data_IF_188720017556
#
_entry.id   IF_188720017556
#
_cell.length_a   1.000
_cell.length_b   1.000
_cell.length_c   1.000
_cell.angle_alpha   90.00
_cell.angle_beta   90.00
_cell.angle_gamma   90.00
#
_symmetry.space_group_name_H-M   'P 1'
#
loop_
_entity.id
_entity.type
_entity.pdbx_description
1 polymer ?
#
# COMPACT_ATOMS: atom_id res chain seq x y z
N UNK A 1 -20.69 8.70 5.01
CA UNK A 1 -19.52 8.02 4.41
C UNK A 1 -18.50 8.16 4.13
N UNK A 2 -17.17 7.51 4.13
CA UNK A 2 -15.65 7.64 4.27
C UNK A 2 -15.21 7.44 2.50
N UNK A 3 -14.39 8.54 2.48
CA UNK A 3 -13.95 8.59 0.71
C UNK A 3 -12.47 7.85 1.19
N UNK A 4 -12.49 6.31 0.44
CA UNK A 4 -10.67 5.38 0.14
C UNK A 4 -9.84 5.96 -0.48
N UNK A 5 -9.23 7.17 -0.50
CA UNK A 5 -8.61 7.38 -2.07
C UNK A 5 -6.93 6.26 -1.89
N UNK A 6 -6.97 6.19 -2.91
CA UNK A 6 -5.73 5.16 -2.99
C UNK A 6 -4.89 5.23 -4.12
N UNK A 7 -3.40 5.30 -3.63
CA UNK A 7 -2.34 6.41 -4.51
C UNK A 7 -0.63 5.14 -4.64
N UNK A 8 -0.40 5.44 -5.72
CA UNK A 8 0.87 4.82 -6.11
C UNK A 8 0.73 3.69 -6.89
N UNK A 9 1.09 2.20 -6.80
CA UNK A 9 1.24 0.88 -7.70
C UNK A 9 0.21 0.14 -7.62
N UNK A 10 0.84 -1.39 -7.92
CA UNK A 10 0.08 -2.70 -7.94
C UNK A 10 -0.32 -3.06 -6.77
N UNK A 11 0.59 -2.59 -5.43
CA UNK A 11 0.62 -3.47 -4.19
C UNK A 11 -1.12 -2.87 -4.03
N UNK A 12 -1.75 -1.60 -3.95
CA UNK A 12 -2.75 -1.06 -4.32
C UNK A 12 -3.71 -1.58 -4.90
N UNK A 13 -3.45 -1.70 -6.20
CA UNK A 13 -3.94 -1.98 -7.49
C UNK A 13 -3.56 -2.95 -8.39
N UNK A 14 -4.12 -4.50 -7.68
CA UNK A 14 -3.95 -5.53 -7.78
C UNK A 14 -5.06 -6.31 -8.28
N UNK A 15 -6.67 -6.04 -8.51
CA UNK A 15 -7.20 -6.79 -8.79
C UNK A 15 -7.22 -7.67 -9.42
N UNK A 16 -6.24 -7.41 -11.10
CA UNK A 16 -6.33 -8.29 -12.51
C UNK A 16 -5.64 -8.61 -12.16
N UNK A 17 -4.68 -9.03 -11.01
CA UNK A 17 -3.68 -10.39 -10.64
C UNK A 17 -4.69 -11.50 -10.18
N UNK A 18 -5.75 -11.32 -9.86
CA UNK A 18 -6.85 -12.48 -9.63
C UNK A 18 -8.07 -12.10 -9.77
N UNK A 19 -8.65 -13.45 -10.27
CA UNK A 19 -10.19 -14.12 -11.33
C UNK A 19 -10.98 -13.29 -10.68
N UNK A 20 -11.04 -12.54 -9.46
CA UNK A 20 -12.40 -12.04 -8.53
C UNK A 20 -12.36 -10.10 -9.12
N UNK A 21 -11.27 -9.81 -9.65
CA UNK A 21 -10.99 -8.48 -9.73
C UNK A 21 -10.55 -7.50 -8.11
N UNK A 22 -10.64 -8.40 -7.15
CA UNK A 22 -10.40 -7.18 -5.86
C UNK A 22 -9.00 -6.99 -6.02
N UNK A 23 -8.91 -5.67 -5.24
CA UNK A 23 -7.84 -4.64 -4.45
C UNK A 23 -8.22 -4.88 -3.65
N UNK A 24 -6.89 -4.28 -2.52
CA UNK A 24 -7.27 -4.09 -1.02
C UNK A 24 -8.61 -2.86 -0.65
N UNK A 25 -8.22 -1.90 -1.70
CA UNK A 25 -9.06 -0.66 -1.53
C UNK A 25 -10.40 -1.25 -1.42
N UNK A 26 -11.23 -1.76 -2.29
CA UNK A 26 -12.33 -2.47 -2.72
C UNK A 26 -12.66 -3.43 -1.17
N UNK A 27 -11.42 -4.26 -0.27
CA UNK A 27 -11.96 -4.66 0.98
C UNK A 27 -12.04 -4.14 1.85
N UNK A 28 -11.53 -3.13 1.65
CA UNK A 28 -11.47 -1.63 3.14
C UNK A 28 -12.85 -1.58 3.25
N UNK A 29 -13.58 -1.16 2.18
CA UNK A 29 -15.00 -0.59 1.73
C UNK A 29 -16.53 -1.41 1.81
N UNK A 30 -15.52 -2.66 1.57
CA UNK A 30 -16.86 -3.72 1.62
C UNK A 30 -16.04 -5.11 1.49
N UNK A 31 -16.16 -5.67 2.08
CA UNK A 31 -15.52 -7.51 2.15
C UNK A 31 -16.40 -8.23 1.55
N UNK A 32 -15.38 -8.87 1.07
CA UNK A 32 -16.08 -10.35 0.11
C UNK A 32 -16.19 -11.51 1.15
N UNK A 33 -17.74 -11.76 1.68
CA UNK A 33 -17.64 -13.10 3.07
C UNK A 33 -17.65 -13.82 2.63
N UNK A 34 -17.79 -14.30 1.08
CA UNK A 34 -17.53 -15.17 0.14
C UNK A 34 -16.17 -15.91 -0.09
N UNK A 35 -15.34 -15.42 0.22
CA UNK A 35 -13.71 -15.18 -0.28
C UNK A 35 -12.87 -15.18 1.34
N UNK A 36 -13.64 -14.38 1.85
CA UNK A 36 -13.24 -13.56 3.51
C UNK A 36 -13.86 -13.61 4.29
N UNK A 37 -14.16 -14.91 5.06
CA UNK A 37 -15.24 -14.76 6.03
C UNK A 37 -14.77 -14.56 7.12
N UNK A 38 -13.41 -14.68 7.43
CA UNK A 38 -13.04 -14.05 9.29
C UNK A 38 -12.84 -12.90 9.21
N UNK A 39 -13.17 -11.94 7.67
CA UNK A 39 -13.40 -10.16 8.15
C UNK A 39 -14.74 -9.94 8.03
N UNK A 40 -15.82 -10.51 7.61
CA UNK A 40 -17.21 -10.20 8.12
C UNK A 40 -17.46 -9.39 9.21
N UNK A 41 -17.66 -8.13 8.68
CA UNK A 41 -17.83 -6.58 9.96
C UNK A 41 -16.96 -5.96 9.86
N UNK A 42 -15.33 -6.59 8.99
CA UNK A 42 -14.56 -5.68 9.09
C UNK A 42 -13.82 -4.47 8.25
N UNK A 43 -14.81 -4.35 7.73
CA UNK A 43 -15.09 -3.02 6.58
C UNK A 43 -16.16 -2.23 6.59
N UNK A 44 -15.53 -0.95 6.05
CA UNK A 44 -16.16 -0.05 6.04
C UNK A 44 -17.96 0.11 6.03
N UNK A 45 -18.74 -0.40 5.55
CA UNK A 45 -20.28 -1.16 4.84
C UNK A 45 -20.76 -0.79 6.86
N UNK A 46 -20.10 -2.11 7.14
CA UNK A 46 -20.47 -2.07 8.82
C UNK A 46 -20.54 -0.85 9.62
N UNK A 47 -19.89 0.34 8.87
CA UNK A 47 -19.37 1.79 10.04
C UNK A 47 -20.25 2.66 9.10
N UNK A 48 -21.12 2.80 8.18
CA UNK A 48 -22.17 3.75 7.59
C UNK A 48 -21.80 3.89 6.21
N UNK A 49 -20.50 3.09 6.06
CA UNK A 49 -20.26 2.93 4.10
C UNK A 49 -19.35 3.68 3.98
N UNK A 50 -18.83 3.42 2.80
CA UNK A 50 -17.54 3.46 1.95
C UNK A 50 -17.78 4.00 0.49
N UNK A 51 -16.56 4.82 -0.04
CA UNK A 51 -16.39 4.49 -1.63
C UNK A 51 -14.95 4.53 -1.61
N UNK A 52 -14.52 3.87 -2.87
CA UNK A 52 -13.35 3.80 -2.60
C UNK A 52 -13.73 4.68 -4.25
N UNK A 53 -12.42 5.68 -4.75
CA UNK A 53 -11.30 6.04 -4.98
C UNK A 53 -10.21 5.71 -5.57
N UNK A 54 -9.68 4.74 -6.48
CA UNK A 54 -8.78 4.26 -7.24
C UNK A 54 -7.96 5.13 -8.30
N UNK A 55 -7.31 5.73 -7.25
CA UNK A 55 -5.80 6.39 -8.26
C UNK A 55 -4.31 5.22 -8.44
N UNK A 56 -4.26 4.94 -7.42
CA UNK A 56 -2.90 3.73 -7.59
C UNK A 56 -3.48 3.04 -9.29
N UNK A 57 -1.98 2.87 -9.55
CA UNK A 57 -1.99 2.20 -10.96
C UNK A 57 -0.93 1.51 -10.88
N UNK A 58 -0.86 0.26 -11.73
CA UNK A 58 -0.40 -0.87 -12.19
C UNK A 58 1.28 -0.44 -12.31
N UNK A 59 2.65 -1.29 -12.13
CA UNK A 59 3.41 -0.35 -12.63
C UNK A 59 4.07 1.41 -12.27
N UNK A 60 3.07 1.74 -10.96
CA UNK A 60 3.52 3.20 -10.25
C UNK A 60 4.53 3.20 -10.11
N UNK A 61 5.43 4.28 -10.02
CA UNK A 61 6.41 4.64 -9.00
C UNK A 61 6.07 6.06 -8.89
N UNK A 62 7.15 6.77 -8.07
CA UNK A 62 7.17 8.20 -7.22
C UNK A 62 6.41 9.12 -8.33
N UNK A 63 7.19 8.86 -9.46
CA UNK A 63 6.73 10.09 -10.57
C UNK A 63 5.33 9.93 -11.31
N UNK A 64 4.43 8.86 -10.87
CA UNK A 64 2.85 8.72 -11.05
C UNK A 64 2.41 9.47 -10.08
N UNK A 65 2.63 9.44 -8.66
CA UNK A 65 2.07 10.31 -8.02
C UNK A 65 1.61 11.85 -8.14
N UNK A 66 2.09 12.59 -8.57
CA UNK A 66 2.02 14.08 -9.36
C UNK A 66 0.48 14.22 -10.45
N UNK A 67 0.91 12.88 -10.54
CA UNK A 67 -0.35 12.98 -11.59
C UNK A 67 -2.01 11.98 -11.45
N UNK A 68 -1.35 11.33 -10.42
CA UNK A 68 -2.84 10.52 -9.75
C UNK A 68 -3.42 11.42 -8.96
N UNK A 69 -2.31 12.17 -8.41
CA UNK A 69 -2.86 13.32 -7.10
C UNK A 69 -4.07 14.33 -7.57
N UNK A 70 -3.84 14.86 -9.37
CA UNK A 70 -4.62 15.58 -10.22
C UNK A 70 -6.06 15.16 -10.10
N UNK A 71 -5.96 13.56 -9.88
CA UNK A 71 -7.40 12.90 -9.86
C UNK A 71 -8.38 13.22 -8.97
N UNK A 72 -7.85 13.74 -8.20
CA UNK A 72 -8.55 14.11 -6.50
C UNK A 72 -9.47 15.06 -7.00
N UNK A 73 -10.73 14.78 -6.72
CA UNK A 73 -12.04 16.25 -6.61
C UNK A 73 -12.66 15.69 -5.25
N UNK A 74 -13.29 17.01 -4.78
CA UNK A 74 -13.76 16.93 -3.60
C UNK A 74 -13.38 16.15 -2.47
N UNK A 75 -12.46 16.07 -2.19
CA UNK A 75 -11.84 14.74 -1.44
C UNK A 75 -13.49 14.59 0.37
N UNK A 76 -13.87 15.69 0.39
CA UNK A 76 -15.02 16.04 1.17
C UNK A 76 -13.97 14.94 3.08
N UNK A 77 -15.24 14.24 3.30
CA UNK A 77 -14.50 13.08 4.22
C UNK A 77 -13.57 12.08 4.06
N UNK A 78 -11.95 12.40 4.24
CA UNK A 78 -11.50 11.11 3.53
C UNK A 78 -10.03 10.47 3.96
N UNK A 79 -9.62 9.06 3.24
CA UNK A 79 -8.39 9.36 3.50
C UNK A 79 -7.89 8.46 2.43
N UNK A 80 -6.23 8.71 2.77
CA UNK A 80 -5.49 8.13 1.86
C UNK A 80 -4.65 7.07 1.85
N UNK A 81 -4.24 6.03 1.30
CA UNK A 81 -3.73 4.99 1.32
C UNK A 81 -2.40 5.33 -0.06
N UNK A 82 -1.15 5.18 0.75
CA UNK A 82 -0.21 5.13 -0.31
C UNK A 82 0.67 3.92 -0.48
N UNK A 83 0.67 3.46 -1.40
CA UNK A 83 1.69 2.23 -2.09
C UNK A 83 2.76 2.71 -2.94
N UNK A 84 3.95 2.75 -2.77
CA UNK A 84 5.41 3.17 -3.85
C UNK A 84 6.87 2.72 -3.53
N UNK A 85 7.13 2.70 -4.34
CA UNK A 85 9.16 2.85 -4.32
C UNK A 85 9.30 0.66 -4.73
N UNK A 86 8.21 0.35 -4.54
CA UNK A 86 8.69 -1.67 -4.97
C UNK A 86 9.07 -1.27 -6.77
N UNK A 87 8.69 -0.40 -7.44
CA UNK A 87 8.95 -0.55 -9.10
C UNK A 87 10.04 0.59 -8.97
N UNK A 88 10.35 1.65 -8.19
CA UNK A 88 11.23 2.74 -8.39
C UNK A 88 12.59 1.86 -7.63
N UNK A 89 12.80 1.01 -7.08
CA UNK A 89 13.39 -0.06 -6.70
C UNK A 89 14.11 -0.72 -8.11
N UNK A 90 12.96 -1.46 -9.00
CA UNK A 90 13.20 -2.49 -9.53
C UNK A 90 13.74 -2.01 -10.78
N UNK A 91 13.01 -0.09 -10.80
CA UNK A 91 13.42 0.48 -12.18
C UNK A 91 14.90 1.34 -12.26
N UNK A 92 15.46 0.95 -11.08
CA UNK A 92 16.88 1.44 -11.23
C UNK A 92 17.72 1.71 -9.06
N UNK A 93 16.57 1.79 -8.46
CA UNK A 93 16.98 2.15 -7.32
C UNK A 93 17.63 0.86 -6.40
N UNK A 94 17.54 -0.37 -6.59
CA UNK A 94 18.42 -1.05 -6.56
C UNK A 94 20.13 -0.85 -6.72
N UNK A 95 19.94 -0.52 -7.79
CA UNK A 95 21.65 -0.37 -8.17
C UNK A 95 22.33 1.05 -7.54
N UNK A 96 21.47 1.78 -7.04
CA UNK A 96 21.51 3.42 -7.31
C UNK A 96 22.35 3.50 -5.67
N UNK A 97 23.51 4.65 -6.33
CA UNK A 97 24.20 4.65 -4.98
C UNK A 97 24.28 6.01 -4.09
N UNK A 98 22.63 7.05 -4.68
CA UNK A 98 22.46 8.40 -3.86
C UNK A 98 21.43 9.08 -4.29
N UNK A 99 21.49 9.38 -5.59
CA UNK A 99 20.91 10.23 -6.34
C UNK A 99 19.68 10.07 -6.74
N UNK A 100 19.54 8.93 -7.09
CA UNK A 100 18.00 8.12 -7.20
C UNK A 100 17.06 8.33 -5.86
N UNK A 101 17.90 8.53 -4.71
CA UNK A 101 16.83 8.12 -3.48
C UNK A 101 16.69 9.60 -2.97
N UNK A 102 17.63 10.87 -3.71
CA UNK A 102 17.78 11.93 -3.19
C UNK A 102 15.95 12.60 -3.81
N UNK A 103 16.05 11.82 -4.83
CA UNK A 103 15.51 12.27 -6.36
C UNK A 103 13.71 11.64 -5.92
N UNK A 104 13.50 10.36 -5.23
CA UNK A 104 12.35 9.48 -4.72
C UNK A 104 12.02 10.59 -3.63
N UNK A 105 12.83 10.90 -2.32
CA UNK A 105 12.73 11.39 -1.55
C UNK A 105 12.17 12.48 -1.40
N UNK A 106 12.97 13.66 -2.73
CA UNK A 106 12.09 15.14 -3.19
C UNK A 106 10.78 14.84 -3.48
N UNK A 107 10.19 13.65 -4.49
CA UNK A 107 9.13 13.66 -5.09
C UNK A 107 7.96 13.40 -3.96
N UNK A 108 8.32 11.90 -3.19
CA UNK A 108 7.45 11.66 -1.95
C UNK A 108 6.94 12.89 -1.07
N UNK A 109 7.85 13.38 -0.92
CA UNK A 109 8.02 15.12 0.04
C UNK A 109 7.18 15.88 -0.62
N UNK A 110 6.97 15.99 -1.90
CA UNK A 110 6.51 16.96 -2.35
C UNK A 110 4.94 16.59 -2.67
N UNK A 111 4.70 15.31 -3.09
CA UNK A 111 3.07 14.55 -2.79
C UNK A 111 2.37 14.82 -1.77
N UNK A 112 3.09 13.90 -0.25
CA UNK A 112 2.98 14.27 1.06
C UNK A 112 2.34 15.49 1.23
N UNK A 113 2.73 16.37 1.19
CA UNK A 113 2.66 18.05 1.50
C UNK A 113 1.48 18.75 0.12
N UNK A 114 1.28 18.34 -1.06
CA UNK A 114 0.21 18.41 -1.70
C UNK A 114 -0.66 18.09 -1.84
N UNK A 115 -1.02 17.03 -1.35
CA UNK A 115 -2.16 15.73 -0.96
C UNK A 115 -2.99 16.77 0.35
N UNK A 116 -4.63 17.14 0.04
CA UNK A 116 -5.93 17.88 0.78
C UNK A 116 -5.93 16.63 1.48
N UNK A 117 -5.71 15.67 1.49
CA UNK A 117 -6.15 14.53 2.31
C UNK A 117 -5.44 13.95 3.98
N UNK A 118 -6.38 14.26 4.57
CA UNK A 118 -6.04 13.09 6.26
C UNK A 118 -7.16 12.65 6.82
N UNK A 119 -6.21 11.22 7.51
CA UNK A 119 -5.42 11.00 7.66
C UNK A 119 -4.58 10.24 6.33
N UNK A 120 -3.43 10.03 6.22
CA UNK A 120 -2.69 9.43 5.29
C UNK A 120 -2.05 8.31 5.81
N UNK A 121 -1.92 7.18 5.03
CA UNK A 121 -1.52 5.79 5.59
C UNK A 121 -0.33 5.21 4.28
N UNK A 122 0.60 5.16 4.70
CA UNK A 122 1.69 5.28 4.05
C UNK A 122 2.16 3.85 3.96
N UNK A 123 2.34 2.88 2.88
CA UNK A 123 3.07 1.71 3.25
C UNK A 123 4.45 1.52 2.65
N UNK A 124 5.22 0.62 3.67
CA UNK A 124 6.76 0.57 3.10
C UNK A 124 6.68 -0.53 2.08
N UNK A 125 7.91 -0.76 1.12
CA UNK A 125 8.09 -1.48 0.41
C UNK A 125 7.97 -3.39 1.01
N UNK A 126 7.28 -3.88 1.02
CA UNK A 126 7.23 -5.50 1.21
C UNK A 126 8.74 -6.57 0.41
N UNK A 127 9.26 -7.39 0.80
CA UNK A 127 10.33 -8.29 0.14
C UNK A 127 9.52 -9.17 -0.57
N UNK A 128 9.34 -9.63 -1.88
CA UNK A 128 8.86 -11.09 -2.02
C UNK A 128 9.54 -11.88 -2.41
N UNK A 129 11.03 -12.23 -2.23
CA UNK A 129 11.73 -13.07 -1.43
C UNK A 129 11.39 -13.62 -0.29
N UNK A 130 10.73 -12.79 0.99
CA UNK A 130 10.47 -13.56 2.40
C UNK A 130 11.80 -13.60 2.93
N UNK A 131 12.57 -12.82 2.68
CA UNK A 131 14.06 -12.72 3.55
C UNK A 131 14.69 -13.95 2.48
N UNK A 132 14.50 -14.57 1.77
CA UNK A 132 15.24 -15.92 1.53
C UNK A 132 15.96 -15.39 0.32
N UNK A 133 17.10 -15.37 0.24
CA UNK A 133 18.19 -14.65 -0.85
C UNK A 133 18.18 -15.55 -2.02
N UNK A 134 17.69 -17.31 -1.98
CA UNK A 134 17.87 -18.00 -2.64
C UNK A 134 17.08 -17.82 -3.65
N UNK A 135 16.02 -17.04 -3.50
CA UNK A 135 14.71 -16.43 -4.28
C UNK A 135 15.48 -14.92 -5.02
N UNK A 136 15.86 -14.57 -5.12
CA UNK A 136 17.27 -13.22 -5.57
C UNK A 136 16.69 -13.33 -7.10
N UNK A 137 15.68 -12.61 -7.50
CA UNK A 137 15.16 -12.59 -9.23
C UNK A 137 15.67 -10.97 -9.50
N UNK A 138 16.35 -10.47 -9.10
CA UNK A 138 16.59 -9.14 -9.39
C UNK A 138 17.79 -8.93 -10.17
N UNK A 139 18.94 -9.51 -10.10
CA UNK A 139 20.20 -10.18 -10.62
C UNK A 139 21.19 -9.26 -10.07
N UNK A 140 20.29 -8.42 -9.28
CA UNK A 140 21.84 -7.51 -8.66
C UNK A 140 21.86 -8.13 -7.22
N UNK A 141 23.38 -7.83 -6.70
CA UNK A 141 24.09 -8.36 -5.60
C UNK A 141 23.63 -8.07 -4.68
N UNK A 142 23.29 -9.49 -3.87
CA UNK A 142 22.03 -9.62 -2.63
C UNK A 142 22.51 -8.55 -1.42
N UNK A 143 23.52 -8.43 -0.85
CA UNK A 143 23.74 -7.39 0.07
C UNK A 143 23.92 -5.76 -0.60
N UNK A 144 23.63 -5.45 -2.28
CA UNK A 144 23.22 -3.94 -2.28
C UNK A 144 21.78 -4.10 -2.39
N UNK A 145 21.32 -5.43 -3.14
CA UNK A 145 19.46 -5.36 -3.18
C UNK A 145 18.90 -5.10 -2.21
N UNK A 146 19.59 -5.61 -0.70
CA UNK A 146 19.07 -5.32 0.90
C UNK A 146 19.53 -4.43 1.35
N UNK A 147 20.67 -3.62 1.02
CA UNK A 147 20.97 -2.41 1.70
C UNK A 147 20.34 -0.91 0.78
N UNK A 148 19.67 -1.30 -0.23
CA UNK A 148 18.79 -0.49 -1.03
C UNK A 148 17.40 -0.52 -0.77
N UNK A 149 16.95 -1.63 -0.69
CA UNK A 149 15.63 -1.84 0.17
C UNK A 149 15.31 -1.45 1.62
N UNK A 150 16.06 -1.69 2.25
CA UNK A 150 16.40 -1.08 3.69
C UNK A 150 16.26 0.79 3.84
N UNK A 151 17.09 0.88 2.91
CA UNK A 151 17.53 2.35 2.46
C UNK A 151 15.48 3.01 2.10
N UNK A 152 15.30 2.27 1.05
CA UNK A 152 13.79 3.15 0.62
C UNK A 152 12.74 3.07 1.70
N UNK A 153 12.96 1.89 2.71
CA UNK A 153 11.97 1.68 3.59
C UNK A 153 12.20 2.55 4.78
N UNK A 154 13.65 2.88 5.36
CA UNK A 154 13.81 3.90 5.79
C UNK A 154 13.18 5.56 5.84
N UNK A 155 13.41 5.85 4.38
CA UNK A 155 13.59 6.81 3.56
C UNK A 155 11.77 7.09 3.64
N UNK A 156 10.64 6.12 3.69
CA UNK A 156 9.71 6.30 3.73
C UNK A 156 8.95 6.51 5.11
N UNK A 157 9.79 5.55 5.82
CA UNK A 157 9.17 6.11 7.82
C UNK A 157 9.48 7.59 7.85
N UNK A 158 10.76 7.78 7.69
CA UNK A 158 10.98 9.29 7.62
C UNK A 158 10.27 10.03 7.44
N UNK A 159 10.15 10.01 6.13
CA UNK A 159 8.73 11.05 5.48
C UNK A 159 7.21 10.96 5.96
N UNK A 160 7.55 9.56 6.45
CA UNK A 160 5.70 9.37 7.02
C UNK A 160 5.92 10.56 8.06
N UNK A 161 7.14 10.22 9.23
CA UNK A 161 7.26 10.78 10.44
C UNK A 161 7.15 12.28 10.25
N UNK A 162 7.79 12.89 9.22
CA UNK A 162 7.87 14.50 8.78
C UNK A 162 6.54 15.14 8.51
N UNK A 163 5.70 13.80 7.43
CA UNK A 163 4.53 14.77 7.42
C UNK A 163 2.99 13.82 8.29
N UNK A 164 3.49 13.37 9.46
CA UNK A 164 2.76 13.18 10.08
C UNK A 164 1.49 11.87 9.84
N UNK A 165 2.15 10.97 8.69
CA UNK A 165 1.23 10.15 8.09
C UNK A 165 1.48 8.79 8.84
N UNK A 166 0.54 8.05 8.88
CA UNK A 166 0.69 6.79 9.63
C UNK A 166 1.37 5.47 8.90
N UNK A 167 2.70 5.03 9.20
CA UNK A 167 3.18 4.28 8.67
C UNK A 167 2.64 2.78 8.60
N UNK A 168 2.38 2.14 7.83
CA UNK A 168 1.84 0.77 7.65
C UNK A 168 3.20 0.06 7.48
N UNK A 169 3.25 -1.38 8.02
CA UNK A 169 4.56 -1.76 8.08
C UNK A 169 4.26 -3.23 7.17
N UNK A 170 3.99 -2.94 6.04
CA UNK A 170 3.99 -4.56 5.04
C UNK A 170 5.31 -5.52 5.03
N UNK A 171 6.28 -4.78 4.73
CA UNK A 171 7.52 -5.26 5.33
C UNK A 171 7.47 -6.42 6.15
N UNK A 172 7.49 -5.87 7.45
CA UNK A 172 7.81 -6.79 8.24
C UNK A 172 6.03 -8.11 8.61
N UNK A 173 5.10 -7.38 8.09
CA UNK A 173 4.23 -8.45 7.82
C UNK A 173 4.02 -9.43 6.61
N UNK A 174 4.77 -8.85 5.62
CA UNK A 174 4.54 -10.03 4.94
C UNK A 174 5.86 -10.91 5.20
N UNK A 175 6.87 -10.51 5.46
CA UNK A 175 8.15 -11.47 5.75
C UNK A 175 7.53 -13.13 6.77
N UNK A 176 6.53 -12.35 7.68
CA UNK A 176 5.69 -13.63 8.39
C UNK A 176 4.79 -14.76 7.34
N UNK A 177 5.01 -14.17 6.31
CA UNK A 177 3.57 -14.36 5.28
C UNK A 177 4.02 -15.97 4.95
N UNK A 178 3.03 -16.33 3.96
CA UNK A 178 3.23 -17.57 2.79
C UNK A 178 3.45 -17.06 1.39
N UNK A 179 4.25 -17.86 0.38
CA UNK A 179 4.37 -17.73 -0.77
C UNK A 179 2.92 -17.49 -1.72
N UNK A 180 1.97 -17.98 -1.12
CA UNK A 180 0.88 -18.13 -1.80
C UNK A 180 0.68 -16.63 -1.89
N UNK A 181 0.93 -15.66 -0.86
CA UNK A 181 0.92 -14.15 -0.73
C UNK A 181 0.42 -13.17 -1.84
N UNK A 182 1.59 -14.01 -3.05
CA UNK A 182 2.29 -13.27 -4.20
C UNK A 182 2.02 -14.22 -5.37
N UNK A 183 2.02 -13.30 -6.19
CA UNK A 183 1.56 -14.17 -7.71
C UNK A 183 2.36 -13.50 -8.54
N UNK A 184 3.17 -14.00 -9.86
CA UNK A 184 3.75 -12.87 -10.90
C UNK A 184 5.20 -12.84 -10.08
N UNK A 185 5.44 -13.42 -9.43
CA UNK A 185 6.67 -13.02 -8.36
C UNK A 185 6.18 -11.98 -7.26
N UNK A 186 6.02 -10.89 -7.71
CA UNK A 186 6.26 -9.82 -6.60
C UNK A 186 4.55 -9.30 -6.61
N UNK A 187 3.86 -9.45 -7.23
CA UNK A 187 2.31 -9.34 -6.98
C UNK A 187 1.62 -9.60 -6.13
N UNK A 188 0.69 -8.67 -4.94
CA UNK A 188 -0.28 -9.68 -4.55
C UNK A 188 -1.00 -10.25 -5.13
N UNK A 189 -1.01 -11.27 -4.71
CA UNK A 189 -2.26 -12.46 -4.85
C UNK A 189 -3.78 -12.09 -4.25
N UNK A 190 -4.76 -12.65 -4.85
CA UNK A 190 -5.83 -12.36 -4.17
C UNK A 190 -6.13 -12.68 -2.63
N UNK A 191 -5.24 -13.28 -2.27
CA UNK A 191 -4.14 -13.64 -0.80
C UNK A 191 -3.69 -13.18 -0.25
N UNK A 192 -2.85 -11.87 -0.93
CA UNK A 192 -1.83 -10.78 -0.51
C UNK A 192 -3.03 -9.45 -0.35
N UNK A 193 -3.74 -9.54 -1.56
CA UNK A 193 -4.29 -8.39 -1.50
C UNK A 193 -5.17 -8.34 0.31
N UNK A 194 -5.92 -9.47 0.27
CA UNK A 194 -6.51 -9.49 1.83
C UNK A 194 -5.57 -8.97 3.10
N UNK A 195 -4.30 -9.74 2.75
CA UNK A 195 -3.27 -9.14 3.50
C UNK A 195 -2.66 -7.22 3.63
N UNK A 196 -2.66 -7.16 2.48
CA UNK A 196 -2.53 -5.67 2.25
C UNK A 196 -3.40 -4.88 3.42
N UNK A 197 -5.14 -5.39 2.34
CA UNK A 197 -6.34 -4.66 3.72
C UNK A 197 -6.20 -4.67 4.92
N UNK A 198 -5.96 -6.25 5.32
CA UNK A 198 -5.44 -6.48 6.64
C UNK A 198 -4.56 -5.09 7.54
N UNK A 199 -3.31 -4.85 6.70
CA UNK A 199 -2.17 -3.83 7.39
C UNK A 199 -3.19 -2.56 7.59
N UNK A 200 -3.65 -2.26 6.65
CA UNK A 200 -4.50 -0.71 6.43
C UNK A 200 -5.96 -0.73 7.14
N UNK A 201 -6.57 -1.73 7.12
CA UNK A 201 -7.56 -1.93 8.51
C UNK A 201 -7.35 -1.46 9.87
N UNK A 202 -6.03 -2.49 10.09
CA UNK A 202 -5.70 -1.75 11.35
C UNK A 202 -5.37 -0.45 12.21
N UNK A 203 -5.18 0.48 10.89
CA UNK A 203 -4.92 1.86 11.52
C UNK A 203 -6.25 2.48 11.48
N UNK A 204 -6.93 1.79 9.73
CA UNK A 204 -8.29 2.78 9.66
C UNK A 204 -9.47 2.51 10.58
N UNK A 205 -9.15 1.30 11.19
CA UNK A 205 -10.42 0.84 12.24
C UNK A 205 -10.41 1.99 13.39
N UNK A 206 -9.50 2.42 13.85
CA UNK A 206 -9.24 3.28 14.54
C UNK A 206 -9.71 4.48 14.60
N UNK A 207 -10.13 5.02 13.43
CA UNK A 207 -10.77 6.50 13.05
C UNK A 207 -12.04 6.17 13.23
N UNK A 208 -12.60 4.96 13.11
CA UNK A 208 -14.22 5.14 13.10
C UNK A 208 -14.84 4.81 14.54
N UNK A 209 -16.36 5.29 14.42
CA UNK A 209 -16.63 4.98 15.86
C UNK A 209 -16.85 4.02 16.33
N UNK A 210 -16.88 3.56 17.61
CA UNK A 210 -16.93 2.43 18.14
C UNK A 210 -18.04 2.06 17.65
N UNK A 211 -17.57 0.49 17.52
CA UNK A 211 -19.00 -0.18 16.83
C UNK A 211 -20.08 -0.05 17.29
N UNK A 212 -21.31 0.29 16.47
CA UNK A 212 -22.75 -0.02 16.78
C UNK A 212 -22.53 -1.79 17.45
N UNK A 213 -22.59 -2.43 18.42
CA UNK A 213 -23.04 -3.79 18.23
C UNK A 213 -23.35 -4.17 17.00
N UNK A 214 -23.03 -5.26 16.59
CA UNK A 214 -23.80 -5.96 15.23
C UNK A 214 -25.12 -6.22 15.99
N UNK A 215 -26.49 -5.71 15.70
CA UNK A 215 -27.79 -5.86 16.07
C UNK A 215 -27.89 -7.26 15.80
N UNK A 216 -28.26 -8.42 16.21
CA UNK A 216 -28.46 -9.90 16.92
C UNK A 216 -29.33 -10.39 15.23
#
# INVERSE_FOLDING_TARGET
MLTVFTFGDSVLDCGHYNRYGVSPGELLVRNRDDLFPEFRGQDLSAFGGGRLEQLAQDGGTVNSLARQLRGVRDPGKAVALVSVGGNDLLQGLLMDTGPGFDEFRRKLSAFLTALPIRPVFIANVYDPTMGDDRHNFTGVPVERARGNHRRINDLIAGLASEHGSTLIDLHGHFLRGEASWFTSTIEPSLRGASEVRRCYWRELVKLLPAGAEAAP
#
